data_IF_214974403297
#
_entry.id   IF_214974403297
#
_cell.length_a   1.000
_cell.length_b   1.000
_cell.length_c   1.000
_cell.angle_alpha   90.00
_cell.angle_beta   90.00
_cell.angle_gamma   90.00
#
_symmetry.space_group_name_H-M   'P 1'
#
loop_
_entity.id
_entity.type
_entity.pdbx_description
1 polymer ?
#
# COMPACT_ATOMS: atom_id res chain seq x y z
N UNK A 1 -9.03 19.22 10.98
CA UNK A 1 -7.69 18.64 10.38
C UNK A 1 -8.12 17.26 10.39
N UNK A 2 -8.19 16.45 8.71
CA UNK A 2 -8.22 15.20 8.78
C UNK A 2 -6.82 14.49 9.77
N UNK A 3 -7.38 13.43 10.57
CA UNK A 3 -5.97 12.92 11.69
C UNK A 3 -5.53 12.29 10.70
N UNK A 4 -4.12 12.20 10.40
CA UNK A 4 -3.10 10.86 9.61
C UNK A 4 -3.83 9.86 9.84
N UNK A 5 -4.04 9.38 8.39
CA UNK A 5 -4.49 7.77 8.38
C UNK A 5 -3.34 6.82 8.97
N UNK A 6 -3.83 5.95 10.62
CA UNK A 6 -3.12 5.32 10.77
C UNK A 6 -3.20 3.96 10.17
N UNK A 7 -2.03 3.25 9.32
CA UNK A 7 -2.11 2.19 8.91
C UNK A 7 -2.75 0.66 10.17
N UNK A 8 -3.09 -0.32 9.93
CA UNK A 8 -3.04 -1.35 10.12
C UNK A 8 -1.70 -2.43 9.64
N UNK A 9 -1.26 -3.45 10.32
CA UNK A 9 -0.13 -4.02 10.32
C UNK A 9 -0.66 -5.65 10.26
N UNK A 10 0.29 -6.33 9.60
CA UNK A 10 0.27 -8.20 9.80
C UNK A 10 1.68 -8.63 9.80
N UNK A 11 1.70 -9.88 10.70
CA UNK A 11 3.05 -10.27 11.00
C UNK A 11 2.24 -11.61 11.01
N UNK A 12 3.55 -12.58 10.04
CA UNK A 12 3.39 -13.77 10.03
C UNK A 12 4.56 -14.38 9.92
N UNK A 13 5.02 -15.15 11.59
CA UNK A 13 5.40 -15.66 11.89
C UNK A 13 5.96 -17.16 11.86
N UNK A 14 6.92 -18.01 12.15
CA UNK A 14 6.74 -19.57 12.47
C UNK A 14 7.92 -19.69 13.63
N UNK A 15 7.62 -20.68 14.41
CA UNK A 15 8.49 -21.84 15.11
C UNK A 15 10.03 -21.76 14.34
N UNK A 16 10.62 -21.32 15.52
CA UNK A 16 11.90 -21.57 15.08
C UNK A 16 12.74 -20.38 14.44
N UNK A 17 11.89 -19.29 13.56
CA UNK A 17 12.00 -18.01 12.86
C UNK A 17 13.62 -17.18 13.92
N UNK A 18 14.64 -17.15 13.20
CA UNK A 18 15.73 -16.60 14.02
C UNK A 18 14.83 -14.76 14.13
N UNK A 19 14.51 -14.13 13.11
CA UNK A 19 14.38 -12.88 12.84
C UNK A 19 12.78 -12.57 13.36
N UNK A 20 11.82 -13.32 13.95
CA UNK A 20 10.71 -12.85 13.91
C UNK A 20 10.51 -12.63 15.13
N UNK A 21 11.31 -12.51 16.29
CA UNK A 21 11.19 -11.56 17.75
C UNK A 21 11.19 -10.46 17.63
N UNK A 22 12.47 -10.04 16.39
CA UNK A 22 12.84 -8.75 16.49
C UNK A 22 11.69 -7.64 15.21
N UNK A 23 10.79 -8.10 14.54
CA UNK A 23 10.02 -7.65 13.98
C UNK A 23 9.19 -7.68 15.05
N UNK A 24 8.77 -8.57 15.80
CA UNK A 24 7.45 -8.13 16.32
C UNK A 24 7.43 -7.74 17.81
N UNK A 25 9.16 -7.17 18.21
CA UNK A 25 9.17 -6.24 18.91
C UNK A 25 9.20 -4.37 18.42
N UNK A 26 9.99 -4.42 16.75
CA UNK A 26 9.73 -3.21 15.96
C UNK A 26 8.52 -2.73 15.80
N UNK A 27 7.42 -4.14 15.60
CA UNK A 27 6.33 -3.64 15.14
C UNK A 27 5.43 -3.23 16.43
N UNK A 28 5.51 -3.97 17.33
CA UNK A 28 4.39 -3.33 18.57
C UNK A 28 5.31 -2.35 19.17
N UNK A 29 6.70 -1.86 18.86
CA UNK A 29 6.68 -0.87 19.68
C UNK A 29 5.84 0.83 18.77
N UNK A 30 6.15 0.30 17.41
CA UNK A 30 5.34 1.10 16.55
C UNK A 30 3.87 1.40 16.53
N UNK A 31 3.38 0.33 17.50
CA UNK A 31 1.66 0.45 18.04
C UNK A 31 1.61 1.29 19.19
N UNK A 32 3.02 0.63 20.34
CA UNK A 32 3.01 1.61 21.36
C UNK A 32 2.84 3.31 21.16
N UNK A 33 3.61 3.60 20.14
CA UNK A 33 3.87 5.22 19.65
C UNK A 33 2.48 5.16 19.09
N UNK A 34 1.23 4.61 18.52
CA UNK A 34 0.11 5.36 18.19
C UNK A 34 0.45 5.18 16.64
N UNK A 35 1.37 4.54 15.83
CA UNK A 35 1.93 4.58 14.61
C UNK A 35 1.43 3.55 13.78
N UNK A 36 0.98 2.41 14.15
CA UNK A 36 0.08 1.44 13.40
C UNK A 36 -1.13 1.71 14.75
N UNK A 37 -2.17 1.54 13.91
CA UNK A 37 -3.29 1.21 14.64
C UNK A 37 -3.86 -0.24 15.17
N UNK A 38 -3.81 -1.51 14.50
CA UNK A 38 -3.94 -2.85 14.97
C UNK A 38 -2.40 -3.86 14.13
N UNK A 39 -2.07 -4.55 15.30
CA UNK A 39 -1.46 -5.45 14.58
C UNK A 39 -1.62 -6.66 14.93
N UNK A 40 -1.55 -7.61 13.76
CA UNK A 40 -2.22 -9.01 13.59
C UNK A 40 -1.11 -9.72 13.57
N UNK A 41 -0.71 -10.74 14.52
CA UNK A 41 0.29 -11.61 14.58
C UNK A 41 -0.04 -13.02 14.34
N UNK A 42 0.22 -13.94 13.19
CA UNK A 42 -0.42 -15.08 13.09
C UNK A 42 0.80 -16.06 12.87
N UNK A 43 0.56 -17.18 13.28
CA UNK A 43 1.81 -18.20 13.51
C UNK A 43 1.78 -19.34 12.31
N UNK A 44 2.13 -19.36 11.64
CA UNK A 44 2.58 -20.34 10.43
C UNK A 44 2.51 -21.62 10.70
N UNK A 45 3.23 -21.59 11.39
CA UNK A 45 3.12 -22.96 12.07
C UNK A 45 2.24 -24.29 12.30
N UNK A 46 0.98 -23.70 12.71
CA UNK A 46 -0.31 -23.63 13.46
C UNK A 46 -1.44 -23.45 12.29
N UNK A 47 -0.91 -22.66 11.28
CA UNK A 47 -2.00 -21.88 10.60
C UNK A 47 -0.96 -21.82 9.19
N UNK A 48 -0.99 -22.68 8.41
CA UNK A 48 0.24 -22.73 6.96
C UNK A 48 -1.21 -22.13 5.90
N UNK A 49 -2.14 -22.40 6.03
CA UNK A 49 -3.25 -22.00 5.29
C UNK A 49 -3.16 -20.21 5.05
N UNK A 50 -2.76 -19.79 6.16
CA UNK A 50 -2.63 -18.08 5.74
C UNK A 50 -1.65 -17.75 5.14
N UNK A 51 -0.38 -18.10 5.55
CA UNK A 51 0.65 -18.21 4.36
C UNK A 51 0.48 -18.31 2.95
N UNK A 52 -0.33 -19.64 2.83
CA UNK A 52 -0.96 -20.22 1.52
C UNK A 52 -1.70 -18.81 0.99
N UNK A 53 -2.95 -18.28 1.60
CA UNK A 53 -3.42 -17.45 0.95
C UNK A 53 -3.08 -16.17 0.51
N UNK A 54 -2.07 -15.95 1.14
CA UNK A 54 -0.99 -14.49 0.52
C UNK A 54 0.28 -14.61 -0.20
N UNK A 55 -0.30 -16.08 -0.50
CA UNK A 55 1.77 -15.72 -1.10
C UNK A 55 2.75 -16.15 -0.76
N UNK A 56 2.94 -16.46 0.77
CA UNK A 56 4.09 -16.33 1.73
C UNK A 56 4.65 -17.41 1.39
N UNK A 57 5.93 -16.81 1.15
CA UNK A 57 7.14 -18.55 1.03
C UNK A 57 8.05 -18.60 1.80
N UNK A 58 7.87 -17.36 3.32
CA UNK A 58 8.60 -17.42 4.06
C UNK A 58 8.89 -16.48 5.54
N UNK A 59 8.83 -16.59 6.26
CA UNK A 59 8.58 -15.67 7.13
C UNK A 59 10.30 -14.84 7.76
N UNK A 60 10.12 -13.72 8.56
CA UNK A 60 8.91 -13.69 8.82
C UNK A 60 8.34 -12.42 7.54
N UNK A 61 7.11 -12.51 7.56
CA UNK A 61 6.47 -11.72 6.52
C UNK A 61 5.58 -10.60 7.12
N UNK A 62 5.02 -9.38 6.81
CA UNK A 62 4.61 -8.72 7.25
C UNK A 62 3.67 -7.39 6.37
N UNK A 63 2.55 -6.90 6.56
CA UNK A 63 2.00 -6.24 5.54
C UNK A 63 1.40 -4.55 6.47
N UNK A 64 2.48 -3.60 6.14
CA UNK A 64 1.66 -2.40 6.29
C UNK A 64 0.95 -1.13 5.64
N UNK A 65 -0.09 -1.27 6.21
CA UNK A 65 -1.27 -0.87 5.33
C UNK A 65 -1.17 -1.33 3.77
N UNK A 66 -1.06 -1.17 2.49
CA UNK A 66 -1.13 -1.72 1.48
C UNK A 66 0.04 -2.64 1.02
N UNK A 67 1.82 -2.33 1.60
CA UNK A 67 2.75 -2.84 1.59
C UNK A 67 2.75 -3.85 2.14
N UNK A 68 3.50 -5.16 1.37
CA UNK A 68 3.83 -6.64 1.36
C UNK A 68 5.35 -6.47 1.61
N UNK A 69 6.23 -6.43 2.99
CA UNK A 69 7.10 -6.81 2.67
C UNK A 69 8.07 -8.55 3.33
N UNK A 70 8.82 -9.09 2.51
CA UNK A 70 9.33 -10.56 3.08
C UNK A 70 10.83 -9.74 3.79
N UNK A 71 10.91 -10.61 4.88
CA UNK A 71 12.19 -10.66 5.66
C UNK A 71 12.75 -9.61 6.67
N UNK A 72 14.02 -9.23 7.38
CA UNK A 72 14.14 -8.33 8.51
C UNK A 72 14.77 -7.19 7.87
N UNK A 73 14.03 -6.28 8.52
CA UNK A 73 14.03 -4.54 8.10
C UNK A 73 14.40 -3.77 9.76
N UNK A 74 15.25 -3.15 9.50
CA UNK A 74 15.17 -2.11 10.72
C UNK A 74 14.63 -1.34 11.11
N UNK A 75 14.34 -1.43 12.64
CA UNK A 75 13.36 -0.27 13.45
C UNK A 75 13.13 0.63 12.11
N UNK A 76 14.04 1.49 11.86
CA UNK A 76 14.08 2.85 11.01
C UNK A 76 13.41 2.75 9.52
N UNK A 77 13.57 1.37 9.12
CA UNK A 77 13.13 1.27 7.66
C UNK A 77 11.19 0.98 7.75
N UNK A 78 10.57 -0.03 8.98
CA UNK A 78 9.66 -0.17 9.23
C UNK A 78 8.82 1.40 9.66
N UNK A 79 9.31 1.90 10.18
CA UNK A 79 8.84 3.45 10.65
C UNK A 79 8.78 4.09 8.99
N UNK A 80 10.24 4.28 8.01
CA UNK A 80 9.38 4.72 6.77
C UNK A 80 8.37 3.84 5.90
N UNK A 81 8.49 3.00 6.17
CA UNK A 81 7.08 1.85 5.75
C UNK A 81 5.63 2.56 5.86
N UNK A 82 5.38 2.97 7.49
CA UNK A 82 4.72 3.03 8.38
C UNK A 82 4.21 4.35 7.87
N UNK A 83 5.46 5.36 7.73
CA UNK A 83 5.01 6.95 6.99
C UNK A 83 4.32 6.87 5.61
N UNK A 84 5.07 5.93 4.57
CA UNK A 84 4.39 5.98 3.44
C UNK A 84 2.64 5.18 3.47
N UNK A 85 2.58 4.41 4.39
CA UNK A 85 1.26 3.75 4.54
C UNK A 85 -0.24 4.75 4.79
N UNK A 86 0.58 5.70 5.66
CA UNK A 86 -0.19 6.38 6.56
C UNK A 86 -0.71 8.01 5.60
N UNK A 87 0.05 8.13 4.71
CA UNK A 87 0.06 9.24 4.12
C UNK A 87 -0.44 9.16 2.42
N UNK A 88 -1.57 10.10 1.95
CA UNK A 88 -1.27 10.24 0.13
C UNK A 88 -0.72 10.20 -0.23
N UNK A 89 0.54 11.57 0.32
CA UNK A 89 1.66 11.87 -0.12
C UNK A 89 2.42 10.72 -0.26
N UNK A 90 2.67 10.02 0.88
CA UNK A 90 3.47 8.73 0.76
C UNK A 90 3.31 8.01 -0.32
N UNK A 91 2.12 7.18 -0.44
CA UNK A 91 1.28 6.61 -1.26
C UNK A 91 1.56 6.60 -2.67
N UNK A 92 1.46 8.20 -3.00
CA UNK A 92 1.60 8.73 -4.38
C UNK A 92 3.11 8.55 -4.31
N UNK A 93 3.83 9.23 -3.56
CA UNK A 93 5.50 9.33 -4.02
C UNK A 93 6.40 7.85 -4.08
N UNK A 94 5.35 6.81 -3.61
CA UNK A 94 6.07 5.14 -3.37
C UNK A 94 5.55 5.07 -5.20
N UNK A 95 4.23 5.18 -5.75
CA UNK A 95 3.76 4.65 -6.52
C UNK A 95 4.47 5.24 -7.67
N UNK A 96 5.18 6.59 -8.13
CA UNK A 96 5.86 7.14 -8.91
C UNK A 96 7.43 6.61 -8.91
N UNK A 97 7.91 6.27 -7.61
CA UNK A 97 9.10 5.89 -7.65
C UNK A 97 9.20 4.41 -8.47
N UNK A 98 8.21 4.15 -8.11
CA UNK A 98 8.50 2.71 -8.77
C UNK A 98 8.19 2.51 -9.89
N UNK A 99 7.03 3.06 -10.70
CA UNK A 99 6.58 3.24 -12.45
C UNK A 99 7.75 4.01 -13.06
N UNK A 100 8.73 4.87 -12.09
CA UNK A 100 9.88 5.27 -12.48
C UNK A 100 11.00 4.15 -12.82
N UNK A 101 11.28 3.42 -12.35
CA UNK A 101 12.15 2.22 -12.32
C UNK A 101 11.46 0.75 -12.97
N UNK A 102 10.23 0.92 -13.94
CA UNK A 102 9.54 0.14 -14.18
C UNK A 102 9.24 -0.79 -13.89
N UNK A 103 8.59 -0.81 -12.64
CA UNK A 103 7.87 -1.63 -11.49
C UNK A 103 6.28 -1.93 -11.98
N UNK A 104 5.74 -1.86 -12.81
CA UNK A 104 4.51 -1.99 -13.56
C UNK A 104 3.85 -3.33 -13.24
N UNK A 105 4.20 -4.35 -12.82
CA UNK A 105 3.77 -5.41 -11.94
C UNK A 105 2.85 -5.11 -11.01
N UNK A 106 4.00 -4.60 -10.21
CA UNK A 106 3.83 -4.22 -8.88
C UNK A 106 2.86 -3.26 -8.80
N UNK A 107 3.19 -2.38 -9.42
CA UNK A 107 2.43 -0.57 -9.46
C UNK A 107 0.55 -1.80 -9.26
N UNK A 108 0.70 -2.24 -10.46
CA UNK A 108 -0.23 -2.97 -10.76
C UNK A 108 -1.39 -3.69 -9.70
N UNK A 109 -0.33 -4.85 -9.20
CA UNK A 109 -0.94 -5.75 -8.09
C UNK A 109 -1.23 -5.05 -6.42
N UNK A 110 -0.50 -3.79 -6.43
CA UNK A 110 -0.77 -2.98 -5.34
C UNK A 110 -2.09 -2.46 -5.29
N UNK A 111 -2.39 -2.05 -7.03
CA UNK A 111 -3.94 -1.05 -7.16
C UNK A 111 -4.94 -2.24 -7.12
N UNK A 112 -4.66 -3.05 -7.72
CA UNK A 112 -5.89 -4.34 -7.80
C UNK A 112 -6.32 -5.01 -6.24
N UNK A 113 -5.83 -4.87 -5.25
CA UNK A 113 -6.02 -5.33 -4.29
C UNK A 113 -6.28 -3.94 -2.88
N UNK A 114 -5.50 -2.69 -3.07
CA UNK A 114 -6.13 -1.79 -2.21
C UNK A 114 -6.27 -0.64 -3.40
N UNK A 115 -7.90 -0.24 -3.22
CA UNK A 115 -8.32 1.25 -3.42
C UNK A 115 -7.37 2.39 -3.02
N UNK A 116 -6.96 2.98 -2.18
CA UNK A 116 -6.26 3.58 -2.08
C UNK A 116 -4.95 3.90 -2.58
N UNK A 117 -4.50 2.78 -3.33
CA UNK A 117 -3.59 2.91 -3.71
C UNK A 117 -3.83 3.43 -5.50
N UNK A 118 -5.46 2.86 -6.04
CA UNK A 118 -5.45 3.20 -7.24
C UNK A 118 -5.54 4.52 -7.40
N UNK A 119 -6.45 5.12 -6.28
CA UNK A 119 -6.40 6.82 -6.05
C UNK A 119 -4.85 7.33 -6.41
N UNK A 120 -4.11 7.50 -5.33
CA UNK A 120 -2.73 7.52 -5.50
C UNK A 120 -2.55 8.00 -7.18
N UNK A 121 -2.79 6.45 -7.84
CA UNK A 121 -2.92 6.86 -9.08
C UNK A 121 -2.90 8.07 -10.44
N UNK A 122 -4.53 8.38 -9.79
CA UNK A 122 -5.17 9.44 -10.21
C UNK A 122 -4.17 10.66 -9.64
N UNK A 123 -4.07 10.82 -8.69
CA UNK A 123 -3.26 12.30 -8.07
C UNK A 123 -2.17 11.91 -8.94
N UNK A 124 -1.59 11.27 -9.17
CA UNK A 124 -0.70 11.50 -10.15
C UNK A 124 -0.62 12.09 -11.87
N UNK A 125 -1.55 11.13 -12.01
CA UNK A 125 -2.18 11.39 -13.47
C UNK A 125 -2.31 12.91 -13.66
N UNK A 126 -3.21 13.03 -12.66
CA UNK A 126 -3.49 14.93 -12.43
C UNK A 126 -2.50 15.70 -12.31
N UNK A 127 -1.45 15.44 -11.97
CA UNK A 127 -0.70 16.37 -11.43
C UNK A 127 0.34 16.56 -12.84
N UNK A 128 0.64 18.08 -13.12
CA UNK A 128 0.67 18.65 -14.77
C UNK A 128 2.72 17.73 -14.71
N UNK A 129 2.91 18.02 -13.40
CA UNK A 129 4.67 17.77 -12.86
C UNK A 129 5.14 16.23 -13.38
N UNK A 130 4.18 15.51 -13.45
CA UNK A 130 4.18 14.10 -13.31
C UNK A 130 5.09 13.81 -14.37
N UNK A 131 6.40 13.20 -14.90
CA UNK A 131 6.96 12.65 -15.75
C UNK A 131 6.29 11.83 -16.97
N UNK A 132 6.95 12.16 -17.79
CA UNK A 132 5.91 11.37 -19.22
C UNK A 132 5.88 10.02 -19.33
N UNK A 133 7.14 9.35 -18.90
CA UNK A 133 7.34 7.96 -18.76
C UNK A 133 6.42 7.18 -17.69
N UNK A 134 6.59 8.26 -16.47
CA UNK A 134 5.31 7.43 -15.54
C UNK A 134 3.55 7.79 -15.74
N UNK A 135 3.67 9.20 -16.84
CA UNK A 135 2.11 9.11 -17.07
C UNK A 135 2.15 7.32 -17.84
N UNK A 136 2.79 7.17 -18.83
CA UNK A 136 2.92 5.86 -19.90
C UNK A 136 2.17 4.61 -18.73
N UNK A 137 3.19 5.25 -17.80
CA UNK A 137 2.65 3.60 -17.32
C UNK A 137 1.86 3.78 -16.39
N UNK A 138 1.27 4.70 -16.01
CA UNK A 138 -0.42 4.77 -15.03
C UNK A 138 -1.40 4.18 -16.43
N UNK A 139 -1.20 5.07 -17.81
CA UNK A 139 -2.33 4.06 -18.79
C UNK A 139 -2.23 2.81 -18.75
N UNK A 140 -0.71 2.03 -18.41
CA UNK A 140 -0.61 0.81 -19.09
C UNK A 140 -1.43 0.68 -17.28
N UNK A 141 -1.21 0.78 -16.23
CA UNK A 141 -1.85 -0.24 -15.48
C UNK A 141 -3.61 0.17 -15.28
N UNK A 142 -4.47 1.37 -16.39
CA UNK A 142 -5.39 1.38 -16.18
C UNK A 142 -5.88 0.47 -17.10
N UNK A 143 -5.26 0.38 -18.19
CA UNK A 143 -5.40 -0.67 -19.31
C UNK A 143 -5.55 -1.81 -19.04
N UNK A 144 -4.99 -2.33 -17.72
CA UNK A 144 -4.73 -3.93 -17.19
C UNK A 144 -5.62 -4.32 -16.14
N UNK A 145 -6.18 -2.69 -15.07
CA UNK A 145 -7.29 -2.93 -14.22
C UNK A 145 -8.54 -2.89 -14.88
N UNK A 146 -8.77 -2.02 -16.30
CA UNK A 146 -9.95 -1.53 -16.74
C UNK A 146 -10.86 -2.95 -16.94
N UNK A 147 -10.26 -3.87 -17.87
CA UNK A 147 -11.49 -5.76 -17.70
C UNK A 147 -11.80 -6.10 -16.57
N UNK A 148 -11.02 -5.81 -15.35
CA UNK A 148 -11.06 -6.38 -14.23
C UNK A 148 -12.53 -5.18 -13.17
N UNK A 149 -13.35 -4.65 -14.01
CA UNK A 149 -14.00 -4.08 -13.45
C UNK A 149 -13.79 -2.53 -12.31
N UNK A 150 -12.29 -2.87 -12.09
CA UNK A 150 -11.68 -1.81 -10.77
C UNK A 150 -11.71 -0.47 -10.84
N UNK A 151 -11.68 -0.04 -12.10
CA UNK A 151 -12.21 1.61 -12.48
C UNK A 151 -13.31 1.96 -11.78
N UNK A 152 -14.58 0.80 -12.42
CA UNK A 152 -16.11 1.20 -12.29
C UNK A 152 -16.46 2.13 -10.63
N UNK A 153 -15.88 1.82 -9.32
CA UNK A 153 -16.14 2.80 -8.33
C UNK A 153 -15.47 3.80 -8.46
N UNK A 154 -14.04 4.30 -8.92
CA UNK A 154 -13.56 5.35 -9.09
C UNK A 154 -13.77 6.31 -10.18
N UNK A 155 -14.76 5.76 -11.16
CA UNK A 155 -15.38 6.57 -12.07
C UNK A 155 -16.52 7.29 -11.09
N UNK A 156 -17.01 6.59 -10.29
CA UNK A 156 -18.44 7.11 -9.81
C UNK A 156 -17.98 8.27 -8.77
N UNK A 157 -16.64 8.21 -8.06
CA UNK A 157 -15.90 9.13 -7.18
C UNK A 157 -15.19 10.22 -8.05
N UNK A 158 -14.85 10.13 -9.50
CA UNK A 158 -14.38 11.26 -10.55
C UNK A 158 -15.87 12.00 -10.88
N UNK A 159 -16.68 11.26 -10.79
CA UNK A 159 -17.64 12.14 -11.65
C UNK A 159 -18.29 12.98 -10.26
N UNK A 160 -18.56 12.55 -9.41
CA UNK A 160 -18.35 13.58 -8.07
C UNK A 160 -17.61 14.35 -7.96
N UNK A 161 -16.43 14.41 -7.66
CA UNK A 161 -15.38 15.33 -8.07
C UNK A 161 -15.16 15.98 -9.01
N UNK A 162 -16.23 16.09 -10.02
CA UNK A 162 -15.59 17.06 -11.35
C UNK A 162 -17.43 17.44 -11.06
N UNK A 163 -18.30 16.88 -10.61
CA UNK A 163 -19.69 17.77 -10.06
C UNK A 163 -19.62 18.81 -9.15
N UNK A 164 -18.41 18.35 -8.55
CA UNK A 164 -18.37 19.53 -7.39
C UNK A 164 -18.11 20.91 -7.73
N UNK A 165 -16.95 20.70 -8.60
CA UNK A 165 -16.14 21.93 -9.41
C UNK A 165 -17.19 22.90 -9.77
N UNK A 166 -18.14 22.35 -10.78
CA UNK A 166 -19.13 22.93 -12.09
C UNK A 166 -20.08 23.96 -10.81
N UNK A 167 -20.39 23.99 -9.35
CA UNK A 167 -21.70 24.39 -8.71
C UNK A 167 -20.95 25.42 -7.66
N UNK A 168 -19.72 25.42 -7.78
CA UNK A 168 -18.52 26.83 -7.20
C UNK A 168 -18.26 27.96 -8.10
N UNK A 169 -19.14 28.42 -9.11
CA UNK A 169 -19.17 29.18 -9.84
C UNK A 169 -20.23 30.22 -9.74
N UNK A 170 -21.28 30.50 -8.82
CA UNK A 170 -22.07 31.81 -9.07
C UNK A 170 -21.66 32.32 -7.95
#
# INVERSE_FOLDING_TARGET
>A
MPQPEVPDAELLIAEGCPHCAAMLSALADLVKQGRIGRLAIINLSHHPDEGERRGVRGVPWMRIGPFELAGSYRPSELATWVERAGSETGRTRYLREQLEQGELDRVTGLCARDSTMLKGLLVLAADLDTPFAVRIGIGAVFEDLGPKGLLNDLAAEIDQALGHSEHSQV
#
